data_IF_235903603393
#
_entry.id   IF_235903603393
#
_cell.length_a   1.000
_cell.length_b   1.000
_cell.length_c   1.000
_cell.angle_alpha   90.00
_cell.angle_beta   90.00
_cell.angle_gamma   90.00
#
_symmetry.space_group_name_H-M   'P 1'
#
loop_
_entity.id
_entity.type
_entity.pdbx_description
1 polymer ?
#
# COMPACT_ATOMS: atom_id res chain seq x y z
N UNK A 1 -0.59 14.98 -6.59
CA UNK A 1 -1.36 13.57 -7.08
C UNK A 1 -2.91 13.75 -6.50
N UNK A 2 -4.02 13.31 -6.71
CA UNK A 2 -5.31 12.85 -6.08
C UNK A 2 -4.77 11.73 -5.15
N UNK A 3 -5.51 11.42 -3.92
CA UNK A 3 -4.88 10.52 -3.23
C UNK A 3 -6.34 10.10 -2.26
N UNK A 4 -7.51 9.18 -2.36
CA UNK A 4 -8.33 8.88 -1.51
C UNK A 4 -7.70 8.80 -0.03
N UNK A 5 -7.77 9.45 1.02
CA UNK A 5 -6.96 9.60 2.08
C UNK A 5 -8.74 9.20 3.67
N UNK A 6 -8.12 7.88 3.73
CA UNK A 6 -8.62 7.71 4.98
C UNK A 6 -8.30 8.82 6.69
N UNK A 7 -9.54 9.18 7.20
CA UNK A 7 -9.03 10.00 8.59
C UNK A 7 -9.75 9.47 9.54
N UNK A 8 -10.54 8.67 9.20
CA UNK A 8 -11.76 7.99 10.26
C UNK A 8 -12.51 7.67 9.76
N UNK A 9 -13.46 6.78 11.14
CA UNK A 9 -14.61 6.21 10.88
C UNK A 9 -15.99 7.33 9.86
N UNK A 10 -16.03 6.78 8.43
CA UNK A 10 -16.82 7.14 7.32
C UNK A 10 -16.23 8.45 7.19
N UNK A 11 -15.08 8.63 7.18
CA UNK A 11 -14.08 9.76 6.81
C UNK A 11 -12.88 10.13 5.73
N UNK A 12 -13.51 9.14 4.25
CA UNK A 12 -12.49 9.50 3.15
C UNK A 12 -12.81 10.97 2.24
N UNK A 13 -11.48 11.33 2.43
CA UNK A 13 -11.28 12.33 1.67
C UNK A 13 -9.82 12.58 0.15
N UNK A 14 -10.96 12.81 -1.00
CA UNK A 14 -9.82 12.93 -2.06
C UNK A 14 -9.42 14.01 -2.20
N UNK A 15 -8.01 14.16 -1.93
CA UNK A 15 -7.27 15.60 -1.49
C UNK A 15 -6.06 15.25 -1.99
N UNK A 16 -4.89 16.45 -2.15
CA UNK A 16 -3.87 16.80 -3.65
C UNK A 16 -2.67 16.26 -2.49
N UNK A 17 -1.91 15.07 -2.76
CA UNK A 17 -0.89 14.42 -1.93
C UNK A 17 0.59 14.99 -2.88
N UNK A 18 1.59 14.78 -2.28
CA UNK A 18 2.86 14.83 -2.89
C UNK A 18 3.24 13.38 -3.37
N UNK A 19 3.66 13.68 -4.77
CA UNK A 19 4.24 12.54 -5.49
C UNK A 19 5.13 11.60 -4.87
N UNK A 20 4.83 10.41 -4.26
CA UNK A 20 6.04 9.55 -3.41
C UNK A 20 7.58 9.64 -4.39
N UNK A 21 8.32 9.92 -3.58
CA UNK A 21 9.99 9.47 -4.67
C UNK A 21 10.65 7.95 -4.07
N UNK A 22 11.26 7.74 -4.66
CA UNK A 22 12.00 6.33 -4.14
C UNK A 22 13.17 6.89 -3.27
N UNK A 23 13.12 6.70 -1.76
CA UNK A 23 14.44 6.62 -0.89
C UNK A 23 15.34 5.65 -0.63
N UNK A 24 14.92 4.76 -1.31
CA UNK A 24 15.83 3.49 -1.20
C UNK A 24 16.33 2.90 -2.28
N UNK A 25 17.60 2.41 -2.33
CA UNK A 25 17.91 1.21 -4.09
C UNK A 25 16.66 0.26 -4.17
N UNK A 26 16.29 -0.51 -3.00
CA UNK A 26 15.16 -1.72 -3.36
C UNK A 26 14.02 -1.12 -3.73
N UNK A 27 13.00 -0.01 -4.04
CA UNK A 27 12.09 0.31 -4.24
C UNK A 27 11.80 0.74 -5.80
N UNK A 28 10.74 0.12 -6.18
CA UNK A 28 10.11 0.75 -7.53
C UNK A 28 8.94 1.69 -6.92
N UNK A 29 8.97 2.45 -8.18
CA UNK A 29 8.07 3.64 -8.60
C UNK A 29 6.87 3.29 -9.45
N UNK A 30 5.57 3.52 -9.27
CA UNK A 30 4.55 2.77 -9.69
C UNK A 30 3.14 3.39 -9.96
N UNK A 31 3.18 4.06 -11.60
CA UNK A 31 2.38 4.55 -11.62
C UNK A 31 0.60 4.02 -11.80
N UNK A 32 -0.07 3.95 -10.83
CA UNK A 32 -1.09 3.28 -10.66
C UNK A 32 -2.74 3.85 -11.85
N UNK A 33 -2.60 2.23 -12.55
CA UNK A 33 -3.53 2.69 -13.41
C UNK A 33 -4.72 2.10 -13.11
N UNK A 34 -4.65 1.31 -12.17
CA UNK A 34 -6.80 0.93 -11.83
C UNK A 34 -6.24 0.41 -10.58
N UNK A 35 -7.35 0.72 -9.65
CA UNK A 35 -7.51 0.12 -8.22
C UNK A 35 -9.17 -0.34 -8.00
N UNK A 36 -8.87 -1.93 -7.38
CA UNK A 36 -10.03 -2.25 -6.75
C UNK A 36 -10.17 -1.91 -5.42
N UNK A 37 -11.59 -2.04 -4.68
CA UNK A 37 -11.90 -1.91 -3.30
C UNK A 37 -12.50 -3.00 -2.85
N UNK A 38 -11.30 -3.49 -1.63
CA UNK A 38 -11.68 -5.02 -1.36
C UNK A 38 -12.55 -4.32 0.37
N UNK A 39 -13.24 -5.75 0.40
CA UNK A 39 -14.40 -5.47 1.59
C UNK A 39 -13.24 -4.72 2.73
N UNK A 40 -12.16 -5.01 3.00
CA UNK A 40 -11.41 -4.48 4.37
C UNK A 40 -11.43 -2.66 4.26
N UNK A 41 -11.39 -2.54 3.13
CA UNK A 41 -11.33 -1.29 2.45
C UNK A 41 -12.68 -0.79 3.37
N UNK A 42 -13.57 -1.45 2.89
CA UNK A 42 -14.78 -1.00 3.48
C UNK A 42 -15.64 -1.26 5.23
N UNK A 43 -14.74 -2.09 5.80
CA UNK A 43 -14.97 -2.13 6.67
C UNK A 43 -14.32 -1.66 7.61
N UNK A 44 -13.11 -0.59 7.01
CA UNK A 44 -12.03 0.49 7.51
C UNK A 44 -13.66 1.87 7.25
N UNK A 45 -14.00 1.96 6.43
CA UNK A 45 -14.70 3.25 6.62
C UNK A 45 -15.77 3.13 7.28
N UNK A 46 -16.44 1.72 6.90
CA UNK A 46 -17.89 1.72 8.24
C UNK A 46 -17.47 1.73 9.62
N UNK A 47 -16.82 0.71 10.02
CA UNK A 47 -16.30 0.51 11.60
C UNK A 47 -15.10 0.65 12.15
N UNK A 48 -14.26 1.38 11.49
CA UNK A 48 -13.01 1.60 11.86
C UNK A 48 -12.62 2.41 12.66
N UNK A 49 -11.05 2.51 13.54
CA UNK A 49 -10.03 1.78 12.76
C UNK A 49 -10.05 0.30 13.09
N UNK A 50 -9.85 -0.58 12.06
CA UNK A 50 -9.83 -1.69 12.73
C UNK A 50 -8.62 -1.95 12.37
N UNK A 51 -7.73 -1.88 11.69
CA UNK A 51 -6.29 -2.39 11.01
C UNK A 51 -5.71 -0.89 11.15
N UNK A 52 -6.11 -0.11 10.64
CA UNK A 52 -5.11 1.47 9.76
C UNK A 52 -4.72 2.33 11.73
N UNK A 53 -3.41 2.24 11.78
CA UNK A 53 -3.28 2.91 13.60
C UNK A 53 -4.01 4.30 13.48
N UNK A 54 -3.93 4.39 14.32
CA UNK A 54 -4.57 6.35 14.38
C UNK A 54 -3.66 6.72 15.57
N UNK A 55 -3.41 6.16 16.87
CA UNK A 55 -3.26 6.84 17.69
C UNK A 55 -1.57 6.54 17.96
N UNK A 56 -0.79 5.45 17.54
CA UNK A 56 0.57 5.00 17.41
C UNK A 56 0.98 4.40 15.96
N UNK A 57 1.85 5.02 15.28
CA UNK A 57 2.44 4.70 14.67
C UNK A 57 2.84 3.03 14.13
N UNK A 58 2.42 2.41 13.08
CA UNK A 58 2.65 1.19 13.18
C UNK A 58 3.84 0.74 12.65
N UNK A 59 4.04 -0.27 13.60
CA UNK A 59 5.68 -0.64 14.19
C UNK A 59 6.60 -1.37 13.00
N UNK A 60 6.03 -1.20 12.10
CA UNK A 60 6.51 -2.25 11.04
C UNK A 60 7.06 -0.42 10.25
N UNK A 61 5.78 -0.05 9.62
CA UNK A 61 5.81 1.08 8.23
C UNK A 61 6.01 2.68 8.79
N UNK A 62 6.09 2.75 10.62
CA UNK A 62 5.95 3.82 10.63
C UNK A 62 4.92 5.21 10.27
N UNK A 63 4.02 4.48 9.92
CA UNK A 63 2.72 5.10 9.21
C UNK A 63 1.38 5.32 10.10
N UNK A 64 0.50 5.83 10.51
CA UNK A 64 -1.23 6.19 10.95
C UNK A 64 -1.80 7.14 10.24
N UNK A 65 -2.52 6.70 10.17
CA UNK A 65 -4.17 7.49 9.98
C UNK A 65 -3.51 9.07 9.85
N UNK A 66 -3.47 10.21 8.90
CA UNK A 66 -4.32 9.86 7.97
C UNK A 66 -3.53 8.86 6.50
N UNK A 67 -4.10 7.93 6.09
CA UNK A 67 -3.62 7.05 5.16
C UNK A 67 -4.15 7.20 3.99
N UNK A 68 -3.74 6.66 2.57
CA UNK A 68 -3.99 6.50 1.47
C UNK A 68 -4.59 4.89 1.84
N UNK A 69 -5.93 4.90 0.97
CA UNK A 69 -6.58 3.87 0.97
C UNK A 69 -5.97 3.42 -0.45
N UNK A 70 -6.34 1.68 -0.92
CA UNK A 70 -6.20 1.19 -1.81
C UNK A 70 -5.01 0.10 -1.78
N UNK A 71 -5.02 -1.37 -1.84
CA UNK A 71 -3.99 -2.34 -1.61
C UNK A 71 -4.49 -3.61 -2.94
N UNK A 72 -5.39 -3.41 -3.73
CA UNK A 72 -5.50 -4.23 -4.92
C UNK A 72 -5.82 -2.80 -6.06
N UNK A 73 -4.14 -2.96 -6.30
CA UNK A 73 -4.13 -2.16 -7.74
C UNK A 73 -3.14 -2.68 -8.53
N UNK A 74 -3.11 -2.33 -10.08
CA UNK A 74 -1.98 -2.60 -11.11
C UNK A 74 -1.84 -1.33 -11.67
N UNK A 75 -0.59 -1.61 -12.11
CA UNK A 75 0.48 -0.41 -12.63
C UNK A 75 1.37 -0.82 -13.76
N UNK A 76 2.17 0.63 -14.00
CA UNK A 76 2.82 0.63 -14.62
C UNK A 76 4.35 0.97 -13.83
N UNK A 77 5.56 0.64 -13.91
CA UNK A 77 6.81 0.76 -13.36
C UNK A 77 7.07 2.35 -14.24
N UNK A 78 7.63 3.01 -13.36
CA UNK A 78 7.93 3.99 -13.67
C UNK A 78 9.29 4.63 -13.75
N UNK A 79 9.60 4.09 -12.46
CA UNK A 79 11.20 4.35 -11.89
C UNK A 79 11.72 2.92 -11.24
N UNK A 80 12.83 2.98 -10.97
CA UNK A 80 13.57 1.82 -10.05
C UNK A 80 14.79 2.14 -9.40
N UNK A 81 14.73 2.12 -8.49
CA UNK A 81 16.11 1.94 -7.23
C UNK A 81 17.07 1.17 -8.02
N UNK A 82 18.49 1.63 -7.55
CA UNK A 82 19.45 1.25 -8.22
C UNK A 82 19.69 0.36 -8.07
N UNK A 83 19.40 -1.11 -7.19
CA UNK A 83 19.36 -2.18 -6.67
C UNK A 83 18.49 -2.70 -7.57
N UNK A 84 17.24 -2.34 -7.96
CA UNK A 84 15.98 -3.38 -8.28
C UNK A 84 16.45 -3.98 -9.96
N UNK A 85 16.52 -5.53 -10.27
CA UNK A 85 16.88 -6.46 -10.88
C UNK A 85 15.94 -7.12 -11.85
N UNK A 86 15.42 -7.32 -11.04
CA UNK A 86 13.78 -8.35 -10.91
C UNK A 86 12.83 -7.45 -12.40
N UNK A 87 12.53 -6.05 -12.26
CA UNK A 87 11.65 -5.16 -12.54
C UNK A 87 12.26 -4.21 -13.53
N UNK A 88 11.55 -3.79 -14.45
CA UNK A 88 12.29 -2.65 -15.10
C UNK A 88 10.98 -1.51 -15.58
N UNK A 89 11.26 -0.18 -15.62
CA UNK A 89 10.56 0.91 -16.08
C UNK A 89 9.68 0.12 -17.41
N UNK A 90 8.60 0.74 -17.73
CA UNK A 90 7.68 0.23 -18.53
C UNK A 90 7.27 -1.30 -17.85
N UNK A 91 7.38 -1.82 -17.19
CA UNK A 91 7.03 -3.04 -16.79
C UNK A 91 5.42 -3.36 -15.96
N UNK A 92 4.02 -3.66 -16.86
CA UNK A 92 2.98 -3.81 -15.73
C UNK A 92 3.62 -4.56 -14.86
N UNK A 93 2.59 -4.26 -13.85
CA UNK A 93 3.01 -4.94 -12.52
C UNK A 93 1.54 -4.93 -11.59
N UNK A 94 1.38 -5.87 -10.90
CA UNK A 94 0.41 -5.71 -9.27
C UNK A 94 1.17 -6.07 -7.92
N UNK A 95 0.74 -5.09 -7.01
CA UNK A 95 1.99 -5.41 -5.94
C UNK A 95 0.93 -6.76 -4.96
N UNK A 96 1.77 -7.60 -4.18
CA UNK A 96 1.72 -8.32 -3.61
C UNK A 96 1.39 -7.45 -1.93
N UNK A 97 0.21 -7.25 -1.45
CA UNK A 97 -0.06 -6.55 -0.37
C UNK A 97 0.24 -6.71 1.22
N UNK A 98 0.79 -7.99 1.28
CA UNK A 98 0.85 -8.46 2.36
C UNK A 98 2.44 -8.29 2.78
N UNK A 99 3.09 -7.72 3.89
CA UNK A 99 4.26 -7.74 4.43
C UNK A 99 4.27 -8.88 5.47
N UNK A 100 4.94 -9.32 5.38
CA UNK A 100 5.36 -10.77 6.23
C UNK A 100 6.37 -10.61 6.89
N UNK A 101 6.57 -10.54 8.64
CA UNK A 101 7.74 -11.11 9.18
C UNK A 101 8.11 -12.36 9.47
N UNK A 102 9.38 -12.53 9.82
CA UNK A 102 9.42 -13.95 10.01
C UNK A 102 8.58 -15.03 10.45
N UNK A 103 7.57 -15.21 11.54
CA UNK A 103 6.72 -16.16 11.68
C UNK A 103 5.26 -15.85 11.03
N UNK A 104 5.43 -14.59 10.41
CA UNK A 104 4.23 -14.42 8.95
C UNK A 104 4.53 -15.39 7.97
N UNK A 105 5.66 -15.21 7.67
CA UNK A 105 6.19 -15.86 6.28
C UNK A 105 5.93 -17.46 6.49
N UNK A 106 6.59 -17.66 6.99
CA UNK A 106 5.80 -19.67 7.86
C UNK A 106 4.30 -19.54 7.38
N UNK A 107 3.78 -19.22 8.23
CA UNK A 107 2.24 -19.27 8.10
C UNK A 107 1.81 -19.18 6.21
N UNK A 108 2.22 -18.00 5.90
CA UNK A 108 1.92 -17.81 4.43
C UNK A 108 2.51 -18.92 3.49
N UNK A 109 3.49 -19.65 3.68
CA UNK A 109 4.36 -20.04 2.98
C UNK A 109 3.29 -22.09 2.94
N UNK A 110 2.29 -22.14 4.93
CA UNK A 110 1.75 -23.04 4.19
C UNK A 110 0.38 -22.93 4.09
N UNK A 111 0.23 -21.86 3.51
CA UNK A 111 -1.28 -21.28 3.02
C UNK A 111 -1.18 -21.98 1.18
N UNK A 112 0.50 -21.80 0.52
CA UNK A 112 0.14 -21.85 -1.19
C UNK A 112 0.53 -23.56 -0.91
N UNK A 113 0.83 -24.32 0.24
CA UNK A 113 0.71 -25.92 -0.02
C UNK A 113 -1.00 -26.52 -0.28
#
# INVERSE_FOLDING_TARGET
MKAARWYGRRDIRVEDVAVPEITRPSQVKIAVKYTGICGSDLHEYLGGPIFIPVEKEHPYSGRKAPLTLGHEFAGEIVEVGAGVTNVKVGDRVTVEPILAKDCLLYTSDAADE
#
